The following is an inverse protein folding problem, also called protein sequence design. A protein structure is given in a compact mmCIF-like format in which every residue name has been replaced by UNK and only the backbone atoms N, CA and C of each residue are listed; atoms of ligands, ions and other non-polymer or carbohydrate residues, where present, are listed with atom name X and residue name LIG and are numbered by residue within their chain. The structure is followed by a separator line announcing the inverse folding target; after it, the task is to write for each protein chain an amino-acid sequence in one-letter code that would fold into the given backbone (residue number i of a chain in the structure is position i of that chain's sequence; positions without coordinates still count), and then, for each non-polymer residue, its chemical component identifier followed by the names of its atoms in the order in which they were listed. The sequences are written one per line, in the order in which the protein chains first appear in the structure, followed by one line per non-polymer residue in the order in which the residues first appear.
data_IF_701714225402
#
_entry.id   IF_701714225402
#
_cell.length_a   1.000
_cell.length_b   1.000
_cell.length_c   1.000
_cell.angle_alpha   90.00
_cell.angle_beta   90.00
_cell.angle_gamma   90.00
#
_symmetry.space_group_name_H-M   'P 1'
#
loop_
_entity.id
_entity.type
_entity.pdbx_description
1 polymer ?
#
# COMPACT_ATOMS: atom_id res chain seq x y z
N UNK A 1 37.36 45.51 -33.81
CA UNK A 1 35.10 45.41 -34.16
C UNK A 1 35.14 43.74 -34.34
N UNK A 2 34.49 43.00 -33.92
CA UNK A 2 34.07 43.18 -32.46
C UNK A 2 34.35 40.73 -32.64
N UNK A 3 34.18 40.46 -30.57
CA UNK A 3 34.10 39.25 -30.00
C UNK A 3 32.40 39.03 -30.68
N UNK A 4 32.34 37.58 -30.23
CA UNK A 4 31.32 37.09 -29.77
C UNK A 4 30.63 35.57 -31.14
N UNK A 5 30.49 34.49 -31.15
CA UNK A 5 30.56 33.51 -29.69
C UNK A 5 29.02 33.36 -29.39
N UNK A 6 28.88 32.06 -28.87
CA UNK A 6 28.31 31.35 -28.61
C UNK A 6 26.85 30.53 -29.81
N UNK A 7 26.27 29.38 -29.67
CA UNK A 7 26.89 28.06 -28.24
C UNK A 7 25.52 27.52 -29.22
N UNK A 8 26.23 25.97 -29.37
CA UNK A 8 25.28 24.96 -29.64
C UNK A 8 24.94 24.83 -27.86
N UNK A 9 23.68 24.68 -28.10
CA UNK A 9 22.76 24.34 -26.91
C UNK A 9 22.95 22.57 -27.19
N UNK A 10 23.77 22.22 -26.01
CA UNK A 10 23.82 20.86 -25.26
C UNK A 10 22.04 20.59 -25.02
N UNK A 11 21.11 19.88 -25.28
CA UNK A 11 20.06 19.37 -24.67
C UNK A 11 19.75 18.11 -24.49
N UNK A 12 20.76 18.09 -22.97
CA UNK A 12 20.84 17.42 -21.93
C UNK A 12 19.65 16.77 -21.24
N UNK A 13 19.08 15.59 -21.58
CA UNK A 13 18.32 14.88 -21.40
C UNK A 13 18.78 14.65 -20.11
N UNK A 14 18.15 15.38 -18.34
CA UNK A 14 18.93 14.59 -17.37
C UNK A 14 18.11 13.92 -17.20
N UNK A 15 18.86 12.29 -18.07
CA UNK A 15 18.05 11.15 -16.84
C UNK A 15 18.98 11.07 -15.08
N UNK A 16 18.10 10.71 -14.84
CA UNK A 16 18.69 10.39 -12.99
C UNK A 16 19.70 9.01 -13.38
N UNK A 17 20.58 9.77 -12.32
CA UNK A 17 21.72 9.20 -12.18
C UNK A 17 21.56 7.77 -11.03
N UNK A 18 22.14 6.49 -10.94
CA UNK A 18 20.99 5.14 -10.76
C UNK A 18 21.83 4.84 -9.28
N UNK A 19 21.49 6.02 -8.75
CA UNK A 19 22.76 6.31 -7.32
C UNK A 19 21.44 6.76 -6.22
N UNK A 20 20.40 7.58 -6.69
CA UNK A 20 19.77 8.73 -5.71
C UNK A 20 18.68 7.81 -5.17
N UNK A 21 18.88 8.48 -3.72
CA UNK A 21 18.13 8.08 -2.47
C UNK A 21 16.89 9.29 -2.90
N UNK A 22 15.65 8.39 -2.87
CA UNK A 22 14.51 8.88 -2.96
C UNK A 22 13.71 8.51 -1.78
N UNK A 23 12.95 9.55 -1.11
CA UNK A 23 12.51 9.73 0.14
C UNK A 23 11.42 10.97 0.27
N UNK A 24 10.42 10.38 0.10
CA UNK A 24 8.78 11.58 0.11
C UNK A 24 8.36 11.39 1.53
N UNK A 25 8.24 13.03 1.80
CA UNK A 25 7.39 12.80 3.29
C UNK A 25 6.01 12.83 3.16
N UNK A 26 5.23 12.07 3.51
CA UNK A 26 4.60 11.72 3.70
C UNK A 26 3.54 11.95 5.90
N UNK A 27 2.41 12.27 5.79
CA UNK A 27 2.19 12.32 7.25
C UNK A 27 1.91 11.07 7.72
N UNK A 28 2.11 11.07 8.88
CA UNK A 28 2.32 9.68 9.83
C UNK A 28 1.41 9.38 10.59
N UNK A 29 0.82 8.06 10.60
CA UNK A 29 -0.42 7.70 11.29
C UNK A 29 -0.17 6.42 11.74
N UNK A 30 -0.33 6.05 13.24
CA UNK A 30 -0.23 4.80 13.99
C UNK A 30 -1.22 4.21 14.10
N UNK A 31 -1.56 3.21 13.80
CA UNK A 31 -2.21 2.06 14.19
C UNK A 31 -2.62 1.70 15.37
N UNK A 32 -1.03 1.50 16.35
CA UNK A 32 -1.24 1.15 17.73
C UNK A 32 -2.47 1.55 18.80
N UNK A 33 -3.36 0.89 19.10
CA UNK A 33 -4.74 1.25 19.61
C UNK A 33 -5.80 1.76 19.29
N UNK A 34 -6.22 1.99 18.21
CA UNK A 34 -7.41 2.55 17.97
C UNK A 34 -7.27 1.17 16.47
N UNK A 35 -6.87 0.84 16.04
CA UNK A 35 -6.80 -0.10 14.61
C UNK A 35 -6.07 -1.38 14.78
N UNK A 36 -6.01 -2.25 15.81
CA UNK A 36 -5.49 -2.68 15.41
C UNK A 36 -4.74 -3.91 14.33
N UNK A 37 -5.98 -3.91 13.33
CA UNK A 37 -5.94 -5.04 12.42
C UNK A 37 -5.92 -3.78 11.11
N UNK A 38 -5.96 -2.56 11.15
CA UNK A 38 -6.60 -1.25 10.39
C UNK A 38 -5.27 -1.01 9.14
N UNK A 39 -4.19 -1.69 9.26
CA UNK A 39 -2.91 -1.54 8.38
C UNK A 39 -2.87 -0.72 7.06
N UNK A 40 -3.88 -1.36 6.40
CA UNK A 40 -4.63 -0.75 4.67
C UNK A 40 -5.18 0.66 5.17
N UNK A 41 -5.95 0.26 5.91
CA UNK A 41 -6.98 1.83 6.43
C UNK A 41 -5.96 3.14 6.36
N UNK A 42 -4.96 2.92 7.35
CA UNK A 42 -4.15 4.00 8.21
C UNK A 42 -3.22 3.81 6.82
N UNK A 43 -2.59 3.15 6.01
CA UNK A 43 -1.78 3.43 5.20
C UNK A 43 -2.71 4.27 3.72
N UNK A 44 -3.90 3.75 3.83
CA UNK A 44 -4.85 4.71 2.58
C UNK A 44 -4.87 6.00 2.48
N UNK A 45 -4.99 6.49 4.38
CA UNK A 45 -4.55 7.32 4.76
C UNK A 45 -3.65 8.24 4.70
N UNK A 46 -3.00 7.30 5.02
CA UNK A 46 -1.36 8.58 4.49
C UNK A 46 -1.07 9.17 3.60
N UNK A 47 -1.47 8.31 2.56
CA UNK A 47 -1.80 8.79 1.30
C UNK A 47 -2.97 9.54 0.86
N UNK A 48 -4.04 9.70 1.39
CA UNK A 48 -4.98 10.29 1.25
C UNK A 48 -4.41 11.63 1.92
N UNK A 49 -4.01 12.16 2.49
CA UNK A 49 -3.68 13.45 3.73
C UNK A 49 -2.31 13.69 3.03
N UNK A 50 -1.25 13.13 2.04
CA UNK A 50 -0.27 13.31 1.52
C UNK A 50 -1.13 14.01 0.00
N UNK A 51 -2.02 13.51 -0.27
CA UNK A 51 -2.29 14.00 -1.32
C UNK A 51 -3.68 15.50 -1.16
N UNK A 52 -3.27 15.74 0.24
CA UNK A 52 -4.24 17.25 0.80
C UNK A 52 -5.82 16.64 0.93
N UNK A 53 -5.90 15.71 0.63
CA UNK A 53 -7.44 15.16 1.96
C UNK A 53 -7.43 15.09 2.65
N UNK A 54 -7.95 15.94 3.97
CA UNK A 54 -8.34 16.26 5.23
C UNK A 54 -9.48 15.06 5.80
N UNK A 55 -9.21 13.75 5.74
CA UNK A 55 -9.44 12.47 6.23
C UNK A 55 -9.31 11.96 7.49
N UNK A 56 -10.56 11.34 8.46
CA UNK A 56 -9.92 10.60 9.53
C UNK A 56 -9.71 9.28 8.90
N UNK A 57 -9.29 8.34 9.80
CA UNK A 57 -8.88 6.93 9.62
C UNK A 57 -10.67 6.41 9.37
N UNK A 58 -10.81 6.48 11.12
CA UNK A 58 -12.39 6.18 11.45
C UNK A 58 -13.33 6.65 9.78
N UNK A 59 -13.07 7.80 9.29
CA UNK A 59 -14.06 8.26 8.74
C UNK A 59 -13.92 7.39 7.09
N UNK A 60 -12.24 7.19 6.85
CA UNK A 60 -11.98 5.87 5.83
C UNK A 60 -12.91 5.08 5.71
N UNK A 61 -12.56 3.89 7.42
CA UNK A 61 -13.33 3.15 7.66
C UNK A 61 -14.74 3.08 7.34
N UNK A 62 -15.96 3.39 7.76
CA UNK A 62 -17.16 4.00 7.56
C UNK A 62 -17.61 4.50 6.22
N UNK A 63 -17.13 5.05 5.53
CA UNK A 63 -17.57 5.38 4.23
C UNK A 63 -17.59 5.15 3.35
N UNK A 64 -16.31 4.34 3.09
CA UNK A 64 -15.16 4.11 1.95
C UNK A 64 -14.68 2.23 1.99
N UNK A 65 -14.24 1.94 3.37
CA UNK A 65 -14.12 0.54 3.52
C UNK A 65 -14.74 -0.11 3.26
N UNK A 66 -15.37 -1.15 2.19
CA UNK A 66 -16.08 -2.07 2.08
C UNK A 66 -15.68 -3.43 3.10
N UNK A 67 -16.75 -3.44 4.46
CA UNK A 67 -16.40 -4.57 5.47
C UNK A 67 -16.98 -5.84 5.29
N UNK A 68 -16.77 -7.08 5.86
CA UNK A 68 -17.52 -7.97 5.79
C UNK A 68 -17.17 -9.23 7.12
N UNK A 69 -18.08 -9.30 8.08
CA UNK A 69 -17.72 -10.58 8.87
C UNK A 69 -18.21 -11.75 8.64
N UNK A 70 -17.49 -12.74 9.28
CA UNK A 70 -17.55 -14.15 9.45
C UNK A 70 -18.87 -14.72 10.00
N UNK A 71 -18.90 -15.99 9.17
CA UNK A 71 -20.58 -16.93 9.44
C UNK A 71 -19.81 -18.20 9.74
N UNK A 72 -20.67 -18.64 10.91
CA UNK A 72 -20.50 -20.19 11.30
C UNK A 72 -21.54 -21.25 10.60
N UNK A 73 -21.69 -21.87 10.26
CA UNK A 73 -22.62 -23.03 9.61
C UNK A 73 -22.61 -24.34 9.53
N UNK A 74 -23.31 -25.09 10.91
CA UNK A 74 -22.91 -26.29 11.01
C UNK A 74 -21.26 -26.76 11.36
N UNK A 75 -21.27 -25.73 12.27
CA UNK A 75 -19.42 -26.14 13.02
C UNK A 75 -18.08 -25.74 11.65
N UNK A 76 -18.76 -25.11 10.40
CA UNK A 76 -17.52 -24.49 9.73
C UNK A 76 -17.79 -23.22 9.73
N UNK A 77 -16.41 -22.81 9.45
CA UNK A 77 -16.50 -21.07 9.57
C UNK A 77 -16.43 -20.80 7.81
N UNK A 78 -17.45 -19.93 7.82
CA UNK A 78 -17.25 -18.55 6.05
C UNK A 78 -17.21 -17.41 6.90
N UNK A 79 -15.92 -17.26 5.11
CA UNK A 79 -15.61 -15.70 5.96
C UNK A 79 -15.65 -14.79 3.93
N UNK A 80 -15.58 -13.78 4.11
CA UNK A 80 -15.61 -13.02 3.28
C UNK A 80 -14.40 -13.78 2.30
N UNK A 81 -14.34 -12.86 1.02
CA UNK A 81 -12.89 -13.17 0.13
C UNK A 81 -12.56 -11.44 0.10
N UNK A 82 -10.94 -11.96 0.34
CA UNK A 82 -10.29 -10.12 1.03
C UNK A 82 -10.01 -9.49 -0.33
N UNK A 83 -10.12 -9.95 -1.69
CA UNK A 83 -10.45 -8.94 -2.56
C UNK A 83 -11.23 -8.42 -2.84
N UNK A 84 -12.73 -8.95 -2.44
CA UNK A 84 -14.03 -8.03 -2.30
C UNK A 84 -14.51 -6.94 -0.99
N UNK A 85 -13.66 -7.48 0.15
CA UNK A 85 -14.16 -7.07 1.16
C UNK A 85 -12.92 -7.52 2.39
N UNK A 86 -13.05 -5.85 3.40
CA UNK A 86 -11.77 -6.45 4.58
C UNK A 86 -13.08 -7.17 4.94
N UNK A 87 -12.07 -7.84 5.63
CA UNK A 87 -12.54 -9.70 6.03
C UNK A 87 -12.66 -9.41 8.13
N UNK A 88 -13.50 -9.02 8.34
CA UNK A 88 -13.82 -8.84 9.89
C UNK A 88 -13.90 -6.83 9.82
N UNK A 89 -13.26 -6.25 10.63
CA UNK A 89 -13.28 -4.96 11.26
C UNK A 89 -11.83 -4.42 11.36
N UNK A 90 -11.20 -3.69 11.05
CA UNK A 90 -10.12 -2.71 11.27
C UNK A 90 -10.18 -2.71 13.04
N UNK A 91 -11.36 -1.78 13.27
CA UNK A 91 -11.55 -1.60 14.72
C UNK A 91 -10.75 -3.19 15.69
N UNK A 92 -10.72 -4.31 15.24
CA UNK A 92 -11.18 -5.35 16.01
C UNK A 92 -9.65 -6.34 15.99
N UNK A 93 -9.37 -6.61 17.05
CA UNK A 93 -7.64 -7.13 17.02
C UNK A 93 -7.91 -8.58 16.77
N UNK A 94 -8.82 -9.30 16.85
CA UNK A 94 -9.04 -10.82 15.89
C UNK A 94 -9.79 -10.87 14.75
N UNK A 95 -9.77 -10.12 14.00
CA UNK A 95 -9.77 -9.87 12.43
C UNK A 95 -8.75 -10.20 11.66
N UNK A 96 -9.02 -9.69 10.47
CA UNK A 96 -7.75 -10.52 9.17
C UNK A 96 -7.39 -8.77 8.41
N UNK A 97 -7.75 -8.63 7.16
CA UNK A 97 -7.48 -7.62 6.94
C UNK A 97 -8.18 -7.35 5.04
N UNK A 98 -7.64 -6.79 4.27
CA UNK A 98 -8.13 -6.69 2.97
C UNK A 98 -7.00 -6.75 1.66
N UNK A 99 -7.74 -7.15 0.62
CA UNK A 99 -6.13 -7.38 -0.32
C UNK A 99 -6.76 -5.84 -1.08
N UNK A 100 -5.38 -5.61 -1.98
CA UNK A 100 -5.66 -4.54 -3.03
C UNK A 100 -6.62 -3.95 -3.55
N UNK A 101 -7.81 -5.08 -4.43
CA UNK A 101 -8.43 -3.76 -5.05
C UNK A 101 -9.73 -3.76 -4.10
N UNK A 102 -9.60 -4.00 -2.72
CA UNK A 102 -10.73 -3.56 -1.74
C UNK A 102 -10.38 -2.14 -1.69
N UNK A 103 -8.94 -1.85 -1.06
CA UNK A 103 -8.57 -0.59 -0.86
C UNK A 103 -7.90 0.62 -2.25
N UNK A 104 -8.04 -0.23 -3.64
CA UNK A 104 -8.30 0.94 -4.41
C UNK A 104 -9.86 1.13 -4.62
N UNK A 105 -10.78 0.57 -4.32
CA UNK A 105 -12.24 0.73 -4.97
C UNK A 105 -12.50 1.94 -3.67
N UNK A 106 -11.89 1.93 -2.55
CA UNK A 106 -12.19 2.20 -1.65
C UNK A 106 -11.43 3.84 -1.63
N UNK A 107 -10.19 3.54 -2.30
CA UNK A 107 -9.52 5.26 -2.53
C UNK A 107 -9.66 5.98 -3.85
N UNK A 108 -10.26 5.22 -4.79
CA UNK A 108 -11.33 5.68 -5.99
C UNK A 108 -12.69 6.49 -5.80
N UNK A 109 -13.17 5.91 -5.08
CA UNK A 109 -14.69 6.68 -3.80
C UNK A 109 -14.36 7.85 -3.27
N UNK A 110 -12.62 7.80 -2.55
CA UNK A 110 -12.45 9.33 -1.33
C UNK A 110 -11.57 9.99 -2.29
N UNK A 111 -10.79 9.97 -3.30
CA UNK A 111 -9.93 10.99 -4.31
C UNK A 111 -10.59 11.55 -5.35
N UNK A 112 -12.02 11.18 -5.92
CA UNK A 112 -12.44 11.57 -7.30
C UNK A 112 -11.91 11.06 -8.63
N UNK A 113 -12.75 11.75 -9.19
CA UNK A 113 -11.85 11.78 -10.48
C UNK A 113 -10.84 12.64 -11.22
N UNK A 114 -10.31 13.83 -10.64
CA UNK A 114 -8.79 14.30 -10.15
C UNK A 114 -7.75 13.35 -9.86
N UNK A 115 -8.00 11.96 -9.65
CA UNK A 115 -6.84 10.71 -9.43
C UNK A 115 -7.24 10.09 -10.45
N UNK A 116 -6.02 9.52 -10.88
CA UNK A 116 -6.35 7.63 -11.34
C UNK A 116 -5.80 6.63 -10.19
N UNK A 117 -6.84 5.87 -9.49
CA UNK A 117 -6.15 4.42 -8.78
C UNK A 117 -6.32 3.21 -9.56
N UNK A 118 -5.06 2.77 -9.76
CA UNK A 118 -4.92 1.58 -9.93
C UNK A 118 -4.18 0.26 -9.26
N UNK A 119 -4.95 -0.55 -9.20
CA UNK A 119 -4.62 -1.96 -8.88
C UNK A 119 -3.25 -2.23 -8.87
N UNK A 120 -1.87 -2.17 -8.61
CA UNK A 120 -0.73 -2.45 -9.47
C UNK A 120 -0.47 -3.91 -8.86
N UNK A 121 -1.01 -5.03 -8.27
CA UNK A 121 -1.02 -6.17 -7.69
C UNK A 121 -0.43 -7.07 -8.99
N UNK A 122 0.81 -7.29 -8.58
CA UNK A 122 2.04 -8.19 -9.67
C UNK A 122 3.39 -7.40 -10.33
N UNK A 123 3.07 -6.33 -9.93
CA UNK A 123 4.17 -5.38 -10.11
C UNK A 123 5.27 -5.95 -9.30
N UNK A 124 6.41 -5.05 -9.96
CA UNK A 124 7.56 -5.35 -8.88
C UNK A 124 7.96 -4.03 -8.21
N UNK A 125 8.25 -4.46 -7.10
CA UNK A 125 8.83 -2.94 -6.54
C UNK A 125 9.77 -2.05 -7.42
N UNK A 126 10.25 -2.15 -7.75
CA UNK A 126 11.40 -1.48 -8.99
C UNK A 126 10.51 -0.71 -9.77
N UNK A 127 10.05 -1.23 -10.40
CA UNK A 127 8.64 -0.61 -11.42
C UNK A 127 7.73 0.32 -10.83
N UNK A 128 7.22 -0.06 -9.49
CA UNK A 128 6.49 0.58 -8.78
C UNK A 128 7.43 2.34 -8.28
N UNK A 129 8.85 1.74 -8.12
CA UNK A 129 9.66 2.98 -7.79
C UNK A 129 9.71 3.68 -8.98
N UNK A 130 10.07 3.39 -10.22
CA UNK A 130 10.08 3.99 -11.85
C UNK A 130 8.92 4.95 -11.25
N UNK A 131 7.57 4.57 -11.40
CA UNK A 131 6.03 4.90 -11.72
C UNK A 131 5.82 5.78 -10.70
N UNK A 132 5.91 5.62 -9.70
CA UNK A 132 5.49 6.53 -9.03
C UNK A 132 6.61 7.23 -7.60
N UNK A 133 7.80 6.90 -7.24
CA UNK A 133 8.28 6.90 -6.00
C UNK A 133 9.00 8.22 -6.59
N UNK A 134 9.57 8.35 -7.81
CA UNK A 134 10.55 8.71 -8.91
C UNK A 134 9.74 10.41 -9.27
N UNK A 135 8.39 10.22 -9.74
CA UNK A 135 7.53 11.21 -9.32
C UNK A 135 6.86 11.71 -8.62
N UNK A 136 7.31 11.86 -6.91
CA UNK A 136 6.53 12.08 -6.20
C UNK A 136 5.60 11.59 -5.14
N UNK A 137 5.38 10.43 -5.67
CA UNK A 137 3.51 9.51 -5.78
C UNK A 137 4.18 8.27 -4.58
N UNK A 138 3.81 8.41 -3.11
CA UNK A 138 3.72 7.22 -2.73
C UNK A 138 2.94 6.20 -3.01
N UNK A 139 3.28 4.58 -2.67
CA UNK A 139 2.08 3.65 -2.92
C UNK A 139 1.60 3.17 -1.85
N UNK A 140 0.56 2.27 -2.08
CA UNK A 140 -0.07 1.57 -0.65
C UNK A 140 0.48 0.38 -0.85
N UNK A 141 1.24 -0.47 -0.33
CA UNK A 141 1.80 -1.71 -0.30
C UNK A 141 2.04 -2.77 0.44
N UNK A 142 1.92 -4.15 -0.05
CA UNK A 142 1.31 -4.85 1.14
C UNK A 142 3.15 -6.17 1.43
N UNK A 143 3.32 -6.45 2.36
CA UNK A 143 4.40 -7.49 2.75
C UNK A 143 4.01 -8.29 3.87
N UNK A 144 4.95 -8.29 4.28
CA UNK A 144 5.21 -9.21 6.06
C UNK A 144 5.58 -7.73 7.03
N UNK A 145 4.30 -8.24 8.27
CA UNK A 145 4.96 -7.38 9.42
C UNK A 145 6.26 -7.30 9.72
N UNK A 146 7.29 -6.73 9.81
CA UNK A 146 8.46 -6.27 10.24
C UNK A 146 9.08 -7.23 9.10
N UNK A 147 8.81 -7.71 8.35
CA UNK A 147 9.47 -8.04 7.08
C UNK A 147 9.61 -9.53 7.93
N UNK A 148 9.14 -10.12 8.64
CA UNK A 148 8.80 -11.92 9.26
C UNK A 148 8.46 -12.74 8.10
N UNK A 149 9.24 -13.76 8.11
CA UNK A 149 8.62 -15.41 7.16
C UNK A 149 6.78 -14.94 7.03
N UNK A 150 6.49 -15.43 5.97
CA UNK A 150 4.89 -15.54 5.58
C UNK A 150 4.82 -17.13 6.29
N UNK A 151 3.56 -16.85 6.95
CA UNK A 151 2.63 -17.94 7.64
C UNK A 151 1.38 -18.63 6.92
N UNK A 152 1.13 -19.80 6.84
CA UNK A 152 0.36 -20.24 6.17
C UNK A 152 -0.67 -20.45 7.29
N UNK A 153 -1.75 -19.42 7.10
CA UNK A 153 -2.91 -19.21 8.35
C UNK A 153 -3.98 -19.60 8.33
N UNK A 154 -4.98 -19.10 8.67
CA UNK A 154 -6.16 -19.78 9.22
C UNK A 154 -7.12 -19.99 7.59
N UNK A 155 -7.76 -20.91 7.19
CA UNK A 155 -8.44 -20.92 6.50
C UNK A 155 -10.17 -21.06 6.69
N UNK A 156 -10.75 -20.50 5.21
CA UNK A 156 -12.38 -20.79 5.63
C UNK A 156 -13.08 -20.69 4.54
N UNK A 157 -13.89 -20.93 4.18
CA UNK A 157 -14.90 -21.20 2.88
C UNK A 157 -15.77 -20.02 2.65
N UNK A 158 -15.12 -19.48 1.30
CA UNK A 158 -15.93 -17.93 0.94
C UNK A 158 -16.92 -18.13 1.22
N UNK A 159 -17.75 -17.09 1.78
CA UNK A 159 -19.37 -17.27 1.55
C UNK A 159 -20.24 -17.14 -0.14
N UNK A 160 -19.55 -16.20 -1.03
CA UNK A 160 -20.08 -16.41 -2.31
C UNK A 160 -19.81 -17.88 -3.01
N UNK A 161 -18.75 -18.74 -2.67
CA UNK A 161 -18.27 -19.61 -3.84
C UNK A 161 -18.48 -20.74 -3.20
N UNK A 162 -18.22 -20.54 -1.63
CA UNK A 162 -18.11 -22.06 -0.64
C UNK A 162 -16.54 -22.78 -0.93
N UNK A 163 -15.74 -22.26 -2.11
CA UNK A 163 -14.39 -22.68 -1.67
C UNK A 163 -13.34 -22.19 -0.56
N UNK A 164 -12.55 -23.16 -0.44
CA UNK A 164 -11.36 -22.91 0.63
C UNK A 164 -10.35 -21.92 0.20
N UNK A 165 -10.29 -20.72 1.17
CA UNK A 165 -9.43 -19.97 1.08
C UNK A 165 -8.30 -20.29 1.98
N UNK A 166 -6.90 -19.65 2.06
CA UNK A 166 -6.09 -19.62 2.80
C UNK A 166 -5.13 -18.25 2.98
N UNK A 167 -5.10 -18.23 4.17
CA UNK A 167 -4.92 -16.55 4.72
C UNK A 167 -3.46 -16.66 4.38
N UNK A 168 -2.47 -16.17 3.88
CA UNK A 168 -1.23 -16.28 4.10
C UNK A 168 -0.87 -14.85 5.55
N UNK A 169 -0.54 -15.45 6.95
CA UNK A 169 -0.20 -14.66 8.06
C UNK A 169 0.67 -13.96 8.10
N UNK A 170 1.07 -12.76 8.88
CA UNK A 170 1.84 -11.89 8.94
C UNK A 170 1.73 -10.93 7.56
N UNK A 171 0.84 -10.96 6.95
CA UNK A 171 0.09 -9.86 6.29
C UNK A 171 0.49 -8.53 6.72
N UNK A 172 0.56 -7.56 6.30
CA UNK A 172 0.69 -6.20 6.59
C UNK A 172 0.92 -5.30 5.38
N UNK A 173 0.09 -4.16 5.46
CA UNK A 173 -0.20 -2.91 4.69
C UNK A 173 0.61 -1.61 5.06
N UNK A 174 2.14 -1.57 4.17
CA UNK A 174 2.27 -0.17 4.57
C UNK A 174 2.30 1.01 3.56
N UNK A 175 2.45 2.31 3.66
CA UNK A 175 3.39 3.34 2.50
C UNK A 175 4.35 3.16 2.26
N UNK A 176 4.65 3.05 0.98
CA UNK A 176 5.94 3.04 0.65
C UNK A 176 6.25 4.39 -0.07
N UNK A 177 7.47 4.85 0.72
CA UNK A 177 7.43 6.55 0.49
C UNK A 177 9.05 6.55 -0.50
N UNK A 178 9.95 5.73 -0.49
CA UNK A 178 11.30 5.67 -0.62
C UNK A 178 12.04 4.89 -1.13
N UNK A 179 13.02 5.04 -2.07
CA UNK A 179 14.13 3.83 -2.12
C UNK A 179 15.79 4.29 -2.08
N UNK A 180 16.40 3.88 -1.79
CA UNK A 180 18.05 3.88 -2.69
C UNK A 180 18.50 2.11 -2.82
N UNK A 181 19.93 2.06 -3.10
CA UNK A 181 20.44 1.36 -3.51
C UNK A 181 20.40 0.63 -2.71
N UNK A 182 20.18 -0.15 -1.39
CA UNK A 182 20.21 -0.83 -0.19
C UNK A 182 18.95 -1.23 0.28
N UNK A 183 17.95 -0.27 -0.18
CA UNK A 183 16.34 -0.49 0.60
C UNK A 183 15.35 0.04 -0.36
N UNK A 184 14.07 -0.34 0.48
CA UNK A 184 12.88 0.57 0.46
C UNK A 184 12.23 1.13 1.77
N UNK A 185 11.50 2.33 1.58
CA UNK A 185 11.61 3.15 2.84
C UNK A 185 10.07 2.98 2.87
N UNK A 186 9.27 2.92 4.15
CA UNK A 186 8.32 2.69 4.33
C UNK A 186 7.93 4.09 5.61
N UNK A 187 6.58 4.35 5.58
CA UNK A 187 5.56 4.38 6.54
C UNK A 187 5.09 3.47 7.18
N UNK A 188 5.66 3.07 8.40
CA UNK A 188 4.66 1.61 8.77
C UNK A 188 4.20 1.61 9.86
N UNK A 189 2.94 1.82 9.49
CA UNK A 189 2.03 1.91 10.68
C UNK A 189 1.59 1.33 11.79
N UNK A 190 2.24 0.07 12.26
CA UNK A 190 2.86 -0.83 13.27
C UNK A 190 3.67 -0.23 14.52
N UNK A 191 3.08 -0.46 15.70
CA UNK A 191 3.79 0.11 16.87
C UNK A 191 5.06 1.17 16.57
N UNK A 192 4.35 2.52 16.02
CA UNK A 192 4.89 3.40 16.18
C UNK A 192 5.79 3.50 15.28
N UNK A 193 6.19 2.79 14.32
CA UNK A 193 7.37 2.32 13.76
C UNK A 193 8.11 3.63 13.01
N UNK A 194 6.88 4.35 12.34
CA UNK A 194 7.16 5.32 11.68
C UNK A 194 7.73 5.20 9.97
N UNK A 195 8.88 6.14 9.81
CA UNK A 195 10.19 6.17 8.73
C UNK A 195 10.82 5.12 8.77
N UNK A 196 10.48 3.22 8.15
CA UNK A 196 11.79 2.80 8.55
C UNK A 196 12.01 2.27 7.42
N UNK A 197 13.59 1.40 6.74
CA UNK A 197 14.24 0.86 5.62
C UNK A 197 14.66 -0.46 6.21
N UNK A 198 14.03 -0.94 4.80
CA UNK A 198 14.40 -2.75 5.01
C UNK A 198 15.50 -3.34 3.47
N UNK A 199 16.16 -4.44 3.56
CA UNK A 199 17.01 -3.91 2.57
C UNK A 199 16.41 -5.02 1.20
N UNK A 200 16.65 -4.36 0.45
CA UNK A 200 15.55 -4.69 -0.64
C UNK A 200 15.36 -6.16 -1.28
N UNK A 201 16.31 -7.20 -1.10
CA UNK A 201 15.88 -8.53 -0.92
C UNK A 201 15.06 -9.16 -0.22
N UNK A 202 15.23 -8.58 1.07
CA UNK A 202 13.40 -9.17 1.96
C UNK A 202 12.69 -8.83 1.42
N UNK A 203 12.46 -7.70 1.55
CA UNK A 203 11.07 -6.85 1.42
C UNK A 203 10.39 -7.04 -0.49
N UNK A 204 11.39 -7.57 -1.38
CA UNK A 204 10.94 -8.24 -2.40
C UNK A 204 10.00 -9.91 -2.58
N UNK A 205 10.76 -10.18 -1.64
CA UNK A 205 10.22 -11.75 -0.97
C UNK A 205 9.27 -11.30 -0.43
N UNK A 206 9.26 -11.20 0.84
CA UNK A 206 7.81 -10.58 1.54
C UNK A 206 6.67 -10.40 0.76
N UNK A 207 6.48 -8.83 -0.25
CA UNK A 207 6.47 -8.57 -0.58
C UNK A 207 5.09 -10.05 -1.61
N UNK A 208 6.24 -10.64 -2.46
CA UNK A 208 5.50 -11.75 -3.24
C UNK A 208 4.84 -12.77 -2.32
N UNK A 209 5.64 -12.76 -1.37
CA UNK A 209 5.03 -13.84 -0.69
C UNK A 209 3.26 -13.36 -0.46
N UNK A 210 2.89 -12.18 -0.35
CA UNK A 210 1.71 -11.09 -0.14
C UNK A 210 1.23 -10.82 -1.63
N UNK A 211 1.59 -11.55 -2.69
CA UNK A 211 1.02 -11.88 -3.54
C UNK A 211 1.13 -10.63 -4.96
N UNK A 212 2.40 -10.13 -4.21
CA UNK A 212 2.87 -8.88 -5.13
C UNK A 212 1.67 -7.49 -4.74
N UNK A 213 0.69 -7.49 -3.94
CA UNK A 213 0.11 -6.73 -3.85
C UNK A 213 0.19 -4.69 -3.79
N UNK A 214 -0.33 -4.00 -4.22
CA UNK A 214 -0.14 -2.84 -4.42
C UNK A 214 -1.55 -2.07 -4.93
N UNK A 215 -1.66 -0.56 -4.55
CA UNK A 215 -2.16 0.31 -5.19
C UNK A 215 -1.79 1.64 -5.36
N UNK A 216 -1.12 1.86 -6.76
CA UNK A 216 -0.46 2.95 -7.10
C UNK A 216 -1.97 4.29 -7.53
N UNK A 217 -1.83 5.72 -7.07
CA UNK A 217 -2.46 6.80 -7.32
C UNK A 217 -1.63 7.70 -8.59
N UNK A 218 -2.51 7.53 -9.15
CA UNK A 218 -1.60 9.31 -10.41
C UNK A 218 -2.78 10.30 -10.04
N UNK A 219 -2.23 11.77 -10.50
CA UNK A 219 -3.04 12.96 -10.53
C UNK A 219 -3.39 13.35 -12.36
N UNK A 220 -4.63 13.51 -12.29
CA UNK A 220 -4.39 13.45 -13.56
C UNK A 220 -4.31 14.64 -14.28
N UNK A 221 -3.80 14.93 -15.32
CA UNK A 221 -3.59 16.29 -15.93
C UNK A 221 -2.53 17.03 -14.73
N UNK A 222 -1.24 16.74 -15.36
CA UNK A 222 -0.36 17.77 -15.02
C UNK A 222 0.98 17.83 -16.33
#
# INVERSE_FOLDING_TARGET
MGADGRDAADRRAGGRNSGEKVCIKAPYIDQSGAYPTGCESVSAVMLLRFLGVGISVDEFIEKYLDKQGFEERDGVLYGPDPRKYFCGSPYDADSFGCYAPVVAKALRRALGSGYTVTDETGVRLEELARRYLDRGMPVVCWACINMREPVVGPQWKLLDTGETFTWISNEHCMLLVGYDEEGYYFNDPYDNNGLICYPKETVEERHRAQHMQAVGVRKNGK
#
